data_IF_051262978116
#
_entry.id   IF_051262978116
#
_cell.length_a   1.000
_cell.length_b   1.000
_cell.length_c   1.000
_cell.angle_alpha   90.00
_cell.angle_beta   90.00
_cell.angle_gamma   90.00
#
_symmetry.space_group_name_H-M   'P 1'
#
loop_
_entity.id
_entity.type
_entity.pdbx_description
1 polymer ?
#
# COMPACT_ATOMS: atom_id res chain seq x y z
N UNK A 1 1.35 -14.57 -20.98
CA UNK A 1 1.47 -13.39 -21.14
C UNK A 1 1.13 -12.74 -20.12
N UNK A 2 2.14 -12.28 -19.09
CA UNK A 2 1.74 -11.50 -17.99
C UNK A 2 1.52 -10.01 -18.13
N UNK A 3 0.79 -9.15 -17.97
CA UNK A 3 -0.02 -7.97 -18.63
C UNK A 3 0.75 -6.98 -17.06
N UNK A 4 1.43 -6.43 -16.91
CA UNK A 4 2.15 -5.68 -16.39
C UNK A 4 1.79 -4.32 -16.07
N UNK A 5 0.54 -4.41 -15.07
CA UNK A 5 0.46 -2.83 -14.90
C UNK A 5 1.07 -1.72 -13.86
N UNK A 6 1.37 -0.34 -14.03
CA UNK A 6 2.32 -0.02 -13.64
C UNK A 6 1.33 0.11 -12.12
N UNK A 7 1.63 -0.28 -10.69
CA UNK A 7 1.20 -0.41 -9.82
C UNK A 7 2.25 -0.16 -9.25
N UNK A 8 2.11 1.27 -7.91
CA UNK A 8 3.11 1.73 -6.97
C UNK A 8 2.96 1.00 -5.50
N UNK A 9 2.10 -0.15 -5.49
CA UNK A 9 2.43 -0.86 -4.19
C UNK A 9 2.92 -2.26 -4.93
N UNK A 10 4.41 -2.69 -4.49
CA UNK A 10 4.85 -4.02 -4.19
C UNK A 10 5.76 -3.64 -3.39
N UNK A 11 5.63 -4.11 -1.96
CA UNK A 11 6.92 -4.06 -1.37
C UNK A 11 8.15 -5.51 -1.65
N UNK A 12 9.15 -4.37 -2.11
CA UNK A 12 10.40 -4.99 -2.31
C UNK A 12 11.25 -4.07 -2.50
N UNK A 13 11.86 -3.08 -1.67
CA UNK A 13 13.50 -2.60 -1.83
C UNK A 13 14.24 -3.26 -2.80
N UNK A 14 14.15 -4.08 -3.40
CA UNK A 14 14.66 -5.00 -4.93
C UNK A 14 14.08 -4.18 -6.30
N UNK A 15 12.77 -3.45 -6.73
CA UNK A 15 12.45 -3.17 -7.66
C UNK A 15 13.10 -1.66 -7.89
N UNK A 16 13.90 -0.57 -6.69
CA UNK A 16 14.30 0.05 -6.79
C UNK A 16 15.61 0.01 -7.61
N UNK A 17 16.46 -0.95 -7.60
CA UNK A 17 17.66 -1.97 -7.83
C UNK A 17 17.36 -1.86 -9.67
N UNK A 18 16.51 -2.40 -9.43
CA UNK A 18 15.87 -3.17 -11.33
C UNK A 18 15.78 -1.75 -11.94
N UNK A 19 15.00 -0.59 -11.30
CA UNK A 19 14.78 0.63 -12.12
C UNK A 19 15.98 1.35 -12.55
N UNK A 20 16.50 1.12 -11.15
CA UNK A 20 18.57 1.99 -11.81
C UNK A 20 18.94 0.99 -12.67
N UNK A 21 18.40 -0.34 -12.83
CA UNK A 21 19.88 -0.94 -13.82
C UNK A 21 20.60 -1.33 -12.85
N UNK A 22 20.68 -1.54 -11.48
CA UNK A 22 21.55 -2.04 -10.73
C UNK A 22 21.63 -3.19 -10.25
N UNK A 23 21.79 -4.47 -11.42
CA UNK A 23 21.25 -5.70 -11.26
C UNK A 23 22.40 -6.38 -10.44
N UNK A 24 23.64 -5.88 -10.38
CA UNK A 24 24.16 -6.78 -9.03
C UNK A 24 24.22 -6.43 -8.36
N UNK A 25 24.19 -5.25 -7.54
CA UNK A 25 24.16 -4.61 -6.26
C UNK A 25 22.58 -5.30 -5.83
N UNK A 26 21.35 -5.54 -6.40
CA UNK A 26 20.55 -6.08 -6.18
C UNK A 26 20.89 -7.95 -6.30
N UNK A 27 21.77 -8.25 -6.46
CA UNK A 27 21.83 -9.45 -6.48
C UNK A 27 22.69 -10.66 -5.24
N UNK A 28 23.61 -9.33 -5.16
CA UNK A 28 24.16 -9.51 -3.98
C UNK A 28 23.11 -8.81 -2.49
N UNK A 29 22.22 -7.91 -2.76
CA UNK A 29 21.80 -7.79 -1.61
C UNK A 29 20.91 -9.18 -1.43
N UNK A 30 19.99 -9.53 -2.74
CA UNK A 30 19.03 -10.47 -2.44
C UNK A 30 19.65 -12.35 -1.78
N UNK A 31 20.97 -12.20 -2.45
CA UNK A 31 22.28 -13.24 -1.57
C UNK A 31 22.22 -13.26 -0.09
N UNK A 32 23.16 -12.00 0.37
CA UNK A 32 22.90 -11.45 1.68
C UNK A 32 21.52 -11.99 2.42
N UNK A 33 20.32 -11.72 1.61
CA UNK A 33 18.97 -11.48 2.50
C UNK A 33 19.10 -13.10 3.01
N UNK A 34 19.26 -13.95 1.61
CA UNK A 34 18.64 -15.33 2.00
C UNK A 34 19.59 -15.75 2.33
N UNK A 35 21.21 -15.60 2.61
CA UNK A 35 22.15 -16.68 3.73
C UNK A 35 21.72 -15.85 4.97
N UNK A 36 21.72 -14.70 5.56
CA UNK A 36 21.44 -14.24 6.78
C UNK A 36 20.09 -14.52 7.22
N UNK A 37 19.26 -14.41 6.70
CA UNK A 37 17.58 -14.25 7.14
C UNK A 37 16.67 -15.95 6.74
N UNK A 38 16.95 -16.20 5.77
CA UNK A 38 16.99 -17.50 5.42
C UNK A 38 17.23 -18.71 5.08
N UNK A 39 18.04 -19.22 6.32
CA UNK A 39 18.58 -20.55 6.29
C UNK A 39 18.10 -21.92 5.74
N UNK A 40 16.71 -21.21 5.85
CA UNK A 40 15.83 -23.01 5.44
C UNK A 40 15.19 -23.20 4.12
N UNK A 41 15.18 -21.77 3.33
CA UNK A 41 14.39 -21.98 2.15
C UNK A 41 14.67 -22.76 1.23
N UNK A 42 14.72 -24.00 1.70
CA UNK A 42 14.95 -25.51 0.35
C UNK A 42 13.74 -25.42 -0.48
N UNK A 43 12.22 -25.21 -0.05
CA UNK A 43 11.06 -24.88 -0.56
C UNK A 43 10.63 -23.98 -1.10
N UNK A 44 10.48 -23.23 -1.84
CA UNK A 44 9.52 -21.81 -2.50
C UNK A 44 8.57 -22.05 -1.98
N UNK A 45 7.75 -21.43 -0.72
CA UNK A 45 6.20 -21.68 -0.15
C UNK A 45 5.78 -20.21 -0.30
N UNK A 46 5.08 -20.21 -1.63
CA UNK A 46 4.30 -19.31 -1.92
C UNK A 46 3.56 -18.73 -0.43
N UNK A 47 3.93 -17.41 -0.25
CA UNK A 47 3.50 -16.34 0.53
C UNK A 47 2.17 -16.34 0.77
N UNK A 48 1.60 -17.79 1.65
CA UNK A 48 0.27 -18.02 2.25
C UNK A 48 0.26 -18.41 3.80
N UNK A 49 -0.20 -17.96 4.15
CA UNK A 49 -0.97 -18.38 6.02
C UNK A 49 0.43 -17.88 6.84
N UNK A 50 1.07 -17.29 6.97
CA UNK A 50 2.26 -16.86 8.42
C UNK A 50 2.57 -15.78 8.14
N UNK A 51 2.36 -14.97 7.25
CA UNK A 51 2.81 -14.04 7.52
C UNK A 51 1.75 -12.58 7.13
N UNK A 52 0.29 -12.52 7.03
CA UNK A 52 -0.76 -12.19 7.02
C UNK A 52 -1.15 -11.22 8.51
N UNK A 53 -0.39 -11.34 9.39
CA UNK A 53 0.06 -10.46 10.36
C UNK A 53 0.96 -9.22 10.16
N UNK A 54 1.87 -9.35 9.09
CA UNK A 54 3.53 -8.38 9.12
C UNK A 54 2.74 -7.41 7.86
N UNK A 55 2.13 -8.21 7.12
CA UNK A 55 1.40 -6.74 5.78
C UNK A 55 0.29 -6.49 5.52
N UNK A 56 -0.27 -6.75 6.74
CA UNK A 56 -1.61 -5.71 6.98
C UNK A 56 -1.12 -4.30 6.31
N UNK A 57 -2.20 -3.53 5.55
CA UNK A 57 -1.89 -2.20 4.89
C UNK A 57 -1.43 -1.22 6.34
N UNK A 58 -2.19 -1.54 7.28
CA UNK A 58 -1.53 -0.40 8.69
C UNK A 58 -0.23 -0.82 9.50
N UNK A 59 0.91 -1.85 8.91
CA UNK A 59 1.39 -2.18 9.27
C UNK A 59 2.51 -2.38 8.44
N UNK A 60 2.93 -1.83 7.14
CA UNK A 60 3.46 -1.54 5.77
C UNK A 60 4.60 -0.66 5.90
N UNK A 61 4.26 0.44 6.52
CA UNK A 61 4.80 1.22 6.95
C UNK A 61 6.46 0.92 8.17
N UNK A 62 5.90 0.01 9.23
CA UNK A 62 6.55 0.00 9.93
C UNK A 62 7.57 -1.16 9.65
N UNK A 63 6.88 -1.79 8.49
CA UNK A 63 8.19 -2.99 7.92
C UNK A 63 8.96 -2.43 7.07
N UNK A 64 8.16 -1.20 5.87
CA UNK A 64 9.73 -0.47 5.09
C UNK A 64 10.73 -0.20 6.08
N UNK A 65 10.27 0.73 7.42
CA UNK A 65 11.09 1.52 7.89
C UNK A 65 11.65 0.27 9.13
N UNK A 66 11.20 -0.77 9.42
CA UNK A 66 12.25 -1.41 9.49
C UNK A 66 13.53 -2.71 9.25
N UNK A 67 12.78 -2.86 7.68
CA UNK A 67 13.76 -3.00 6.82
C UNK A 67 14.86 -2.17 6.60
N UNK A 68 14.64 -0.60 6.31
CA UNK A 68 15.41 0.38 6.27
C UNK A 68 16.66 0.49 7.22
N UNK A 69 15.92 0.18 7.66
CA UNK A 69 16.92 0.17 9.58
C UNK A 69 17.90 -1.05 9.98
N UNK A 70 17.78 -2.21 9.25
CA UNK A 70 18.57 -3.50 8.72
C UNK A 70 19.33 -2.86 7.78
N UNK A 71 18.76 -2.26 6.65
CA UNK A 71 19.73 -1.57 5.24
C UNK A 71 20.88 -0.70 6.21
N UNK A 72 20.36 0.05 7.18
CA UNK A 72 21.65 0.79 7.88
C UNK A 72 22.08 0.15 9.09
N UNK A 73 21.68 -0.85 9.35
CA UNK A 73 22.83 -1.62 9.66
C UNK A 73 24.07 -2.63 9.33
N UNK A 74 23.56 -3.31 8.11
CA UNK A 74 24.40 -3.68 7.12
C UNK A 74 25.58 -2.66 6.50
N UNK A 75 25.07 -1.43 6.74
CA UNK A 75 25.73 -0.39 5.46
C UNK A 75 26.31 0.24 6.64
N UNK A 76 26.60 0.34 8.60
CA UNK A 76 26.97 1.25 9.35
C UNK A 76 28.33 0.63 9.49
N UNK A 77 29.48 -0.42 8.67
CA UNK A 77 30.83 -0.84 8.46
C UNK A 77 31.38 0.20 7.65
N UNK A 78 30.91 0.64 6.41
CA UNK A 78 31.42 1.35 5.35
C UNK A 78 30.77 2.79 5.36
N UNK A 79 29.97 3.56 6.52
CA UNK A 79 30.12 4.93 6.34
C UNK A 79 31.16 5.10 7.54
N UNK A 80 31.22 6.77 7.32
CA UNK A 80 31.92 7.54 8.25
C UNK A 80 31.02 8.14 8.89
N UNK A 81 31.73 8.80 10.08
CA UNK A 81 30.76 8.92 10.92
C UNK A 81 29.79 10.51 10.74
N UNK A 82 29.93 11.56 9.48
CA UNK A 82 29.27 12.14 9.44
C UNK A 82 28.07 11.46 8.02
N UNK A 83 28.66 10.37 7.21
CA UNK A 83 27.39 9.58 6.86
C UNK A 83 26.38 8.71 7.73
N UNK A 84 26.95 8.38 8.50
CA UNK A 84 26.18 7.57 9.47
C UNK A 84 25.20 8.44 10.25
N UNK A 85 25.61 10.19 10.54
CA UNK A 85 24.30 10.72 10.82
C UNK A 85 23.31 11.32 10.02
N UNK A 86 24.02 11.43 8.38
CA UNK A 86 22.81 11.76 7.72
C UNK A 86 22.42 11.00 7.66
N UNK A 87 22.40 9.22 7.28
CA UNK A 87 21.69 7.98 7.14
C UNK A 87 20.61 8.32 8.30
N UNK A 88 21.21 8.38 9.63
CA UNK A 88 19.79 8.64 10.40
C UNK A 88 18.85 10.02 10.44
N UNK A 89 19.28 10.93 9.91
CA UNK A 89 18.51 12.15 9.43
C UNK A 89 17.21 11.35 8.64
N UNK A 90 17.46 11.29 7.22
CA UNK A 90 17.05 10.32 5.99
C UNK A 90 16.02 9.75 6.88
N UNK A 91 16.63 9.07 7.47
CA UNK A 91 15.54 7.59 8.02
C UNK A 91 14.24 8.65 9.11
N UNK A 92 14.85 9.24 9.60
CA UNK A 92 13.47 10.08 10.38
C UNK A 92 12.42 10.56 9.41
N UNK A 93 12.88 11.02 8.81
CA UNK A 93 11.76 11.53 7.21
C UNK A 93 11.31 10.54 6.98
N UNK A 94 11.51 9.16 6.98
CA UNK A 94 10.47 8.05 6.42
C UNK A 94 9.24 8.21 6.65
N UNK A 95 8.69 8.09 7.88
CA UNK A 95 7.12 8.11 7.99
C UNK A 95 6.62 8.83 7.24
N UNK A 96 6.92 10.50 7.55
CA UNK A 96 6.23 11.32 6.95
C UNK A 96 6.19 11.79 5.59
N UNK A 97 7.03 10.81 4.73
CA UNK A 97 7.32 10.71 3.43
C UNK A 97 6.56 9.95 3.24
N UNK A 98 6.33 8.66 3.71
CA UNK A 98 5.54 7.35 3.33
C UNK A 98 3.68 7.66 3.36
N UNK A 99 3.50 8.47 4.59
CA UNK A 99 2.04 8.62 5.26
C UNK A 99 1.39 9.27 4.09
N UNK A 100 2.46 10.76 3.93
CA UNK A 100 2.10 12.19 3.00
C UNK A 100 1.75 11.33 1.32
N UNK A 101 2.69 10.42 1.01
CA UNK A 101 2.85 9.40 -0.63
C UNK A 101 1.16 8.90 -0.38
N UNK A 102 1.11 7.90 1.03
CA UNK A 102 0.00 7.25 0.83
C UNK A 102 -1.12 7.87 0.90
N UNK A 103 -1.19 8.80 1.44
CA UNK A 103 -2.44 9.81 1.28
C UNK A 103 -2.71 10.06 -0.02
N UNK A 104 -1.75 10.64 -0.49
CA UNK A 104 -1.88 11.37 -2.01
C UNK A 104 -2.24 10.25 -3.32
N UNK A 105 -1.87 9.01 -2.60
CA UNK A 105 -1.91 8.08 -4.23
C UNK A 105 -4.04 7.38 -3.33
N UNK A 106 -4.00 7.48 -2.42
CA UNK A 106 -5.29 7.14 -2.22
C UNK A 106 -6.50 7.97 -2.65
N UNK A 107 -6.17 9.47 -1.74
CA UNK A 107 -7.12 10.17 -2.62
C UNK A 107 -7.37 10.15 -4.15
N UNK A 108 -6.44 10.13 -4.91
CA UNK A 108 -5.90 10.69 -6.46
C UNK A 108 -7.06 9.05 -6.59
N UNK A 109 -6.93 7.50 -6.17
CA UNK A 109 -7.75 7.15 -6.78
C UNK A 109 -9.25 7.04 -6.61
N UNK A 110 -9.70 7.44 -5.51
CA UNK A 110 -10.82 7.75 -5.01
C UNK A 110 -11.60 9.00 -5.59
N UNK A 111 -10.84 9.87 -6.41
CA UNK A 111 -10.99 10.96 -7.05
C UNK A 111 -11.25 11.86 -6.22
N UNK A 112 -10.55 12.41 -4.86
CA UNK A 112 -10.74 12.96 -3.81
C UNK A 112 -9.71 13.98 -4.32
N UNK A 113 -10.13 15.42 -4.86
CA UNK A 113 -9.25 16.93 -5.25
C UNK A 113 -9.47 17.30 -3.91
N UNK A 114 -8.14 18.20 -3.75
CA UNK A 114 -8.10 19.35 -2.77
C UNK A 114 -7.11 18.47 -1.11
N UNK A 115 -7.65 19.39 -0.17
CA UNK A 115 -7.45 18.75 0.99
C UNK A 115 -8.53 18.71 1.69
N UNK A 116 -8.80 17.95 2.67
CA UNK A 116 -9.87 17.86 3.79
C UNK A 116 -9.54 17.04 5.17
N UNK A 117 -10.29 17.49 5.77
CA UNK A 117 -9.88 16.97 7.26
C UNK A 117 -10.48 15.76 7.73
N UNK A 118 -10.40 14.28 7.80
CA UNK A 118 -11.12 13.12 7.47
C UNK A 118 -10.49 12.63 5.70
N UNK A 119 -9.72 12.83 4.93
CA UNK A 119 -9.23 12.18 4.03
C UNK A 119 -8.71 11.00 3.98
N UNK A 120 -8.01 10.86 5.21
CA UNK A 120 -6.89 9.66 5.40
C UNK A 120 -7.94 8.48 6.08
N UNK A 121 -9.13 9.35 7.01
CA UNK A 121 -10.12 8.06 7.82
C UNK A 121 -11.01 7.67 6.89
N UNK A 122 -11.19 7.93 5.91
CA UNK A 122 -12.35 7.31 4.75
C UNK A 122 -11.31 6.86 4.14
N UNK A 123 -10.16 6.78 3.61
CA UNK A 123 -9.25 5.87 3.07
C UNK A 123 -9.01 4.70 3.80
N UNK A 124 -8.92 4.91 5.13
CA UNK A 124 -8.77 3.26 6.49
C UNK A 124 -10.02 2.76 6.33
N UNK A 125 -11.09 3.41 6.43
CA UNK A 125 -12.40 3.24 7.01
C UNK A 125 -12.78 1.75 5.21
N UNK A 126 -12.36 2.83 4.25
CA UNK A 126 -12.76 1.31 3.10
C UNK A 126 -10.99 0.22 2.80
N UNK A 127 -10.45 0.32 3.35
CA UNK A 127 -9.17 -0.47 3.51
C UNK A 127 -9.88 -1.31 4.43
N UNK A 128 -10.43 -0.88 5.92
CA UNK A 128 -10.98 -1.87 6.61
C UNK A 128 -12.24 -2.35 5.91
N UNK A 129 -13.16 -2.04 5.21
CA UNK A 129 -13.72 -3.11 4.62
C UNK A 129 -13.60 -4.19 3.89
N UNK A 130 -12.37 -3.81 3.06
CA UNK A 130 -12.11 -4.62 2.24
C UNK A 130 -11.20 -5.83 2.41
N UNK A 131 -10.23 -5.23 3.74
CA UNK A 131 -9.81 -6.36 4.58
C UNK A 131 -10.96 -7.49 5.13
N UNK A 132 -12.02 -6.82 5.34
CA UNK A 132 -13.52 -7.68 6.64
C UNK A 132 -14.13 -8.32 5.54
N UNK A 133 -14.10 -8.09 4.11
CA UNK A 133 -15.15 -9.03 3.05
C UNK A 133 -14.45 -9.79 2.16
N UNK A 134 -12.78 -9.71 2.29
CA UNK A 134 -11.88 -10.00 1.52
C UNK A 134 -11.91 -9.51 -0.04
N UNK A 135 -12.30 -8.26 -0.13
CA UNK A 135 -12.70 -7.66 -1.79
C UNK A 135 -11.19 -7.33 -2.17
N UNK A 136 -11.28 -7.83 -3.59
CA UNK A 136 -10.22 -7.58 -4.13
C UNK A 136 -9.79 -5.67 -4.85
N UNK A 137 -8.67 -5.72 -4.23
CA UNK A 137 -7.80 -4.73 -3.99
C UNK A 137 -7.94 -3.77 -4.99
N UNK A 138 -7.69 -4.34 -6.28
CA UNK A 138 -7.61 -3.68 -7.61
C UNK A 138 -8.91 -3.30 -8.17
N UNK A 139 -9.66 -4.53 -7.94
CA UNK A 139 -11.13 -4.42 -8.71
C UNK A 139 -12.30 -3.56 -8.15
N UNK A 140 -11.41 -3.32 -6.23
CA UNK A 140 -12.82 -2.35 -6.27
C UNK A 140 -12.47 -0.79 -6.49
N UNK A 141 -11.56 -0.58 -6.75
CA UNK A 141 -10.97 0.95 -7.10
C UNK A 141 -11.41 0.77 -8.55
N UNK A 142 -11.43 0.07 -9.10
CA UNK A 142 -11.33 0.37 -10.51
C UNK A 142 -12.89 0.22 -10.59
N UNK A 143 -13.83 -0.48 -10.00
CA UNK A 143 -14.94 -0.80 -10.33
C UNK A 143 -15.98 0.71 -9.90
N UNK A 144 -15.24 1.48 -8.53
CA UNK A 144 -15.67 2.43 -8.12
C UNK A 144 -15.12 3.80 -8.69
N UNK A 145 -14.53 3.47 -9.80
CA UNK A 145 -14.18 4.58 -10.66
C UNK A 145 -14.93 4.56 -11.73
N UNK A 146 -16.00 3.51 -12.20
CA UNK A 146 -16.76 3.16 -13.24
C UNK A 146 -18.55 2.87 -12.85
N UNK A 147 -18.53 3.10 -11.53
CA UNK A 147 -20.07 2.97 -10.62
C UNK A 147 -20.55 4.45 -10.97
N UNK A 148 -22.15 4.81 -11.04
CA UNK A 148 -22.36 6.04 -10.54
C UNK A 148 -23.02 6.56 -9.35
N UNK A 149 -22.59 7.70 -9.43
CA UNK A 149 -22.63 8.67 -8.04
C UNK A 149 -24.41 8.18 -7.57
N UNK A 150 -25.50 7.88 -8.59
CA UNK A 150 -26.81 7.54 -8.41
C UNK A 150 -26.76 5.97 -7.51
N UNK A 151 -25.95 5.30 -8.76
CA UNK A 151 -25.92 3.55 -8.47
C UNK A 151 -25.56 4.01 -6.83
N UNK A 152 -24.53 4.15 -6.81
CA UNK A 152 -23.73 4.11 -5.39
C UNK A 152 -24.78 4.80 -4.04
N UNK A 153 -25.18 5.56 -4.18
CA UNK A 153 -26.11 6.46 -3.43
C UNK A 153 -27.82 5.47 -2.94
N UNK A 154 -27.93 4.71 -3.98
CA UNK A 154 -29.06 3.75 -3.99
C UNK A 154 -28.78 2.93 -3.46
N UNK A 155 -27.39 2.37 -3.29
CA UNK A 155 -27.10 1.18 -2.75
C UNK A 155 -27.20 0.41 -4.28
N UNK A 156 -27.26 0.32 -5.54
CA UNK A 156 -27.43 -0.49 -6.59
C UNK A 156 -26.26 -1.03 -7.24
N UNK A 157 -25.36 -2.04 -6.64
CA UNK A 157 -24.86 -2.72 -7.24
C UNK A 157 -24.74 -3.32 -8.31
N UNK A 158 -24.15 -2.80 -9.19
CA UNK A 158 -24.36 -4.10 -10.57
C UNK A 158 -23.59 -5.57 -10.67
N UNK A 159 -24.43 -6.41 -10.89
CA UNK A 159 -23.49 -7.88 -11.07
C UNK A 159 -21.94 -7.82 -11.07
N UNK A 160 -21.66 -7.15 -12.31
CA UNK A 160 -20.53 -7.28 -13.45
C UNK A 160 -19.51 -6.44 -12.18
N UNK A 161 -20.06 -5.81 -10.89
CA UNK A 161 -18.95 -4.96 -10.34
C UNK A 161 -19.12 -6.00 -9.09
N UNK A 162 -18.27 -7.34 -9.11
CA UNK A 162 -18.06 -8.19 -8.40
C UNK A 162 -17.43 -7.68 -6.96
N UNK A 163 -16.40 -6.99 -7.19
CA UNK A 163 -15.46 -6.58 -5.69
C UNK A 163 -16.77 -5.46 -4.72
N UNK A 164 -17.03 -4.59 -5.75
CA UNK A 164 -17.86 -4.04 -4.97
C UNK A 164 -19.26 -4.57 -4.09
N UNK A 165 -19.53 -5.85 -5.07
CA UNK A 165 -20.77 -6.83 -4.29
C UNK A 165 -19.62 -7.27 -2.84
N UNK A 166 -18.67 -7.68 -3.25
CA UNK A 166 -18.21 -8.43 -1.76
C UNK A 166 -18.16 -7.38 -1.08
N UNK A 167 -17.56 -6.28 -1.16
CA UNK A 167 -17.28 -5.19 0.19
C UNK A 167 -18.75 -4.61 0.69
N UNK A 168 -19.67 -4.60 -0.23
CA UNK A 168 -21.29 -4.28 0.08
C UNK A 168 -21.82 -5.06 0.98
N UNK A 169 -21.18 -6.12 1.48
CA UNK A 169 -21.66 -7.22 2.36
C UNK A 169 -21.88 -6.63 3.78
N UNK A 170 -20.91 -6.24 3.66
CA UNK A 170 -20.38 -5.13 4.95
C UNK A 170 -21.68 -4.34 5.62
N UNK A 171 -21.44 -4.46 6.73
CA UNK A 171 -23.07 -3.61 7.45
C UNK A 171 -22.43 -2.30 7.32
N UNK A 172 -21.31 -1.55 7.61
CA UNK A 172 -20.65 -0.55 7.28
C UNK A 172 -20.34 0.17 5.91
N UNK A 173 -20.67 -0.41 5.05
CA UNK A 173 -20.68 -0.48 3.49
C UNK A 173 -21.66 1.19 3.33
N UNK A 174 -22.87 1.28 3.86
CA UNK A 174 -23.35 2.41 3.46
C UNK A 174 -22.78 3.72 3.99
N UNK A 175 -22.62 3.43 5.00
CA UNK A 175 -21.83 4.58 6.39
C UNK A 175 -20.50 5.19 5.58
N UNK A 176 -20.02 4.02 4.93
CA UNK A 176 -18.55 4.87 4.28
C UNK A 176 -19.19 5.23 2.98
N UNK A 177 -20.29 4.95 2.11
CA UNK A 177 -20.83 4.93 0.59
C UNK A 177 -21.22 6.99 1.29
N UNK A 178 -22.04 6.97 2.35
CA UNK A 178 -22.39 8.21 2.49
C UNK A 178 -21.16 9.39 2.97
N UNK A 179 -20.31 8.88 3.54
CA UNK A 179 -18.97 9.84 3.86
C UNK A 179 -18.08 10.62 2.90
N UNK A 180 -18.00 9.09 1.48
CA UNK A 180 -17.37 9.21 0.23
C UNK A 180 -18.33 10.37 -0.25
N UNK A 181 -19.23 10.14 -0.70
CA UNK A 181 -20.52 10.73 -1.26
C UNK A 181 -20.75 12.45 -0.89
N UNK A 182 -20.63 12.29 0.63
CA UNK A 182 -20.36 13.75 0.94
C UNK A 182 -19.26 14.70 1.23
N UNK A 183 -17.74 13.81 0.67
CA UNK A 183 -16.74 14.43 0.32
C UNK A 183 -16.57 14.31 -1.04
N UNK A 184 -17.30 14.02 -1.66
CA UNK A 184 -17.34 14.00 -3.29
C UNK A 184 -17.98 15.80 -3.37
N UNK A 185 -19.35 15.93 -2.70
CA UNK A 185 -19.80 17.09 -3.39
C UNK A 185 -19.42 18.60 -2.63
N UNK A 186 -18.27 18.47 -1.63
CA UNK A 186 -17.66 19.20 -1.22
C UNK A 186 -16.31 19.84 -1.84
N UNK A 187 -16.30 19.11 -2.95
CA UNK A 187 -15.19 19.13 -3.99
C UNK A 187 -15.89 20.31 -5.11
N UNK A 188 -16.94 20.08 -5.35
CA UNK A 188 -18.16 21.02 -6.32
C UNK A 188 -18.08 22.81 -6.01
N UNK A 189 -17.91 23.25 -7.33
CA UNK A 189 -17.35 24.93 -6.96
C UNK A 189 -19.27 25.65 -7.11
#
# INVERSE_FOLDING_TARGET
MLCVAKSWFRIGSLEILTHYGELDLLRMLLDFIIQEYFPLVDDFVPNTSADERRYKIGNQANIGMFNLNKLLQALNPLLNPRQKQLATQILKEYPVLYYTRFSELFKARLGLLGKSEGDDDLIAFLLYLMEKTEADFTMTFRQLSEITQSQLQELVIPQEFWALKMISKHKLFPAWVSQYLSRLKSISF
#
